data_IF_614415920242
#
_entry.id   IF_614415920242
#
_cell.length_a   1.000
_cell.length_b   1.000
_cell.length_c   1.000
_cell.angle_alpha   90.00
_cell.angle_beta   90.00
_cell.angle_gamma   90.00
#
_symmetry.space_group_name_H-M   'P 1'
#
loop_
_entity.id
_entity.type
_entity.pdbx_description
1 polymer ?
#
# COMPACT_ATOMS: atom_id res chain seq x y z
N UNK A 1 -1.43 15.79 -13.96
CA UNK A 1 -1.63 16.69 -13.32
C UNK A 1 -1.32 16.58 -11.49
N UNK A 2 -0.66 15.55 -11.42
CA UNK A 2 0.32 15.31 -10.13
C UNK A 2 1.67 15.80 -11.04
N UNK A 3 1.86 15.29 -12.25
CA UNK A 3 3.12 15.85 -12.37
C UNK A 3 3.48 17.22 -12.75
N UNK A 4 2.54 17.97 -13.29
CA UNK A 4 2.57 19.13 -13.49
C UNK A 4 2.71 20.12 -11.90
N UNK A 5 1.68 19.84 -10.96
CA UNK A 5 1.58 20.48 -9.71
C UNK A 5 3.08 19.78 -9.25
N UNK A 6 3.71 18.36 -9.05
CA UNK A 6 5.26 17.75 -8.36
C UNK A 6 6.44 18.79 -9.19
N UNK A 7 6.00 18.75 -10.80
CA UNK A 7 7.35 19.92 -11.01
C UNK A 7 6.98 21.09 -11.31
N UNK A 8 6.15 21.50 -10.63
CA UNK A 8 5.92 23.12 -9.84
C UNK A 8 6.59 23.25 -8.86
N UNK A 9 6.00 22.48 -8.03
CA UNK A 9 7.14 22.14 -6.24
C UNK A 9 7.92 21.75 -5.69
N UNK A 10 8.26 20.68 -6.84
CA UNK A 10 9.85 19.90 -6.36
C UNK A 10 10.97 19.95 -7.36
N UNK A 11 11.25 20.83 -6.75
CA UNK A 11 12.32 21.48 -7.13
C UNK A 11 14.13 20.60 -6.80
N UNK A 12 13.97 19.81 -5.82
CA UNK A 12 15.01 18.70 -5.30
C UNK A 12 14.75 17.71 -5.28
N UNK A 13 15.61 16.23 -5.53
CA UNK A 13 15.29 15.24 -5.10
C UNK A 13 14.93 14.63 -3.84
N UNK A 14 16.01 15.46 -2.69
CA UNK A 14 14.96 15.49 -1.58
C UNK A 14 13.53 15.56 -0.89
N UNK A 15 13.27 16.92 -2.01
CA UNK A 15 11.48 17.42 -1.57
C UNK A 15 10.60 15.49 -2.28
N UNK A 16 11.43 15.64 -3.30
CA UNK A 16 10.36 14.70 -4.40
C UNK A 16 10.32 13.20 -3.60
N UNK A 17 11.48 12.48 -2.92
CA UNK A 17 11.89 11.47 -2.19
C UNK A 17 10.93 11.77 -0.82
N UNK A 18 10.87 12.87 -0.12
CA UNK A 18 10.23 13.44 1.05
C UNK A 18 8.53 12.87 0.61
N UNK A 19 7.91 13.58 -0.35
CA UNK A 19 6.57 13.37 -0.70
C UNK A 19 6.02 11.82 -1.41
N UNK A 20 7.14 11.21 -2.05
CA UNK A 20 7.23 9.65 -2.05
C UNK A 20 6.80 8.87 -0.96
N UNK A 21 7.80 9.06 0.33
CA UNK A 21 7.95 8.72 1.39
C UNK A 21 6.20 8.86 1.93
N UNK A 22 6.03 10.17 1.87
CA UNK A 22 4.81 10.47 2.51
C UNK A 22 3.60 9.99 2.21
N UNK A 23 3.82 10.00 0.57
CA UNK A 23 2.80 9.49 -0.22
C UNK A 23 2.29 7.68 0.22
N UNK A 24 3.85 7.22 0.35
CA UNK A 24 3.56 5.50 0.74
C UNK A 24 2.85 5.63 1.95
N UNK A 25 3.33 6.33 3.00
CA UNK A 25 2.74 6.27 4.42
C UNK A 25 1.04 6.51 4.70
N UNK A 26 0.23 7.45 3.83
CA UNK A 26 -1.05 7.64 3.47
C UNK A 26 -1.87 6.88 2.98
N UNK A 27 -1.24 6.05 2.21
CA UNK A 27 -1.32 5.01 1.26
C UNK A 27 -1.27 3.40 2.02
N UNK A 28 -1.36 3.57 3.38
CA UNK A 28 -1.19 2.21 4.32
C UNK A 28 -2.04 1.31 3.96
N UNK A 29 -3.38 1.23 3.10
CA UNK A 29 -4.14 0.64 3.16
C UNK A 29 -4.32 -1.05 2.51
N UNK A 30 -3.26 -0.32 1.57
CA UNK A 30 -2.80 -1.85 0.75
C UNK A 30 -1.91 -1.22 0.23
N UNK A 31 -0.56 -2.56 -0.06
CA UNK A 31 0.43 -2.42 -0.41
C UNK A 31 0.97 -2.45 -1.82
N UNK A 32 0.34 -2.81 -2.68
CA UNK A 32 -0.43 -3.21 -4.09
C UNK A 32 -0.46 -1.33 -4.66
N UNK A 33 -1.95 -1.20 -4.27
CA UNK A 33 -2.34 -0.26 -4.35
C UNK A 33 -1.25 1.23 -4.62
N UNK A 34 -0.47 1.09 -2.92
CA UNK A 34 0.28 2.21 -2.50
C UNK A 34 1.81 1.68 -4.08
N UNK A 35 2.14 1.09 -4.40
CA UNK A 35 2.91 0.70 -5.04
C UNK A 35 2.57 1.00 -6.24
N UNK A 36 1.48 1.02 -6.71
CA UNK A 36 1.24 1.02 -8.39
C UNK A 36 0.48 2.93 -7.89
N UNK A 37 0.38 3.19 -7.44
CA UNK A 37 0.15 4.72 -6.92
C UNK A 37 1.24 5.76 -7.37
N UNK A 38 1.87 5.27 -5.77
CA UNK A 38 3.20 6.36 -5.75
C UNK A 38 3.77 5.83 -7.24
N UNK A 39 4.09 4.68 -7.32
CA UNK A 39 5.52 4.60 -8.47
C UNK A 39 4.72 5.16 -9.99
N UNK A 40 3.64 5.66 -9.84
CA UNK A 40 3.25 5.86 -11.44
C UNK A 40 3.31 7.83 -11.06
N UNK A 41 2.47 8.01 -9.75
CA UNK A 41 2.70 9.55 -9.41
C UNK A 41 3.93 10.49 -9.65
N UNK A 42 4.95 9.30 -8.63
CA UNK A 42 5.98 9.81 -9.05
C UNK A 42 7.55 9.84 -9.92
N UNK A 43 7.18 9.18 -10.91
CA UNK A 43 7.89 8.56 -11.92
C UNK A 43 8.61 9.61 -12.75
N UNK A 44 7.39 10.08 -13.08
CA UNK A 44 7.68 11.86 -14.03
C UNK A 44 8.71 12.74 -13.25
N UNK A 45 8.55 13.46 -12.04
CA UNK A 45 9.09 13.67 -10.78
C UNK A 45 10.46 12.94 -10.68
N UNK A 46 10.60 11.60 -10.77
CA UNK A 46 12.07 11.40 -10.49
C UNK A 46 12.76 11.78 -11.46
N UNK A 47 12.20 11.41 -13.13
CA UNK A 47 13.34 11.15 -14.17
C UNK A 47 13.49 12.42 -14.46
N UNK A 48 12.64 13.56 -14.05
CA UNK A 48 13.04 15.19 -14.37
C UNK A 48 13.92 15.62 -13.24
N UNK A 49 14.25 15.19 -11.99
CA UNK A 49 15.05 15.01 -10.87
C UNK A 49 15.96 14.64 -11.01
N UNK A 50 15.98 13.47 -12.28
CA UNK A 50 17.24 12.27 -12.08
C UNK A 50 17.39 11.58 -10.88
N UNK A 51 16.31 10.84 -10.19
CA UNK A 51 16.03 9.94 -9.29
C UNK A 51 16.82 8.98 -10.00
N UNK A 52 17.25 7.29 -9.63
CA UNK A 52 17.18 6.28 -10.24
C UNK A 52 16.38 5.58 -10.15
N UNK A 53 15.75 4.79 -10.86
CA UNK A 53 14.42 3.76 -11.03
C UNK A 53 14.77 2.70 -9.55
N UNK A 54 15.62 2.73 -9.26
CA UNK A 54 15.98 1.47 -8.14
C UNK A 54 16.12 2.24 -6.53
N UNK A 55 16.24 3.64 -6.57
CA UNK A 55 15.84 4.57 -5.85
C UNK A 55 14.35 4.82 -5.86
N UNK A 56 13.98 4.84 -6.41
CA UNK A 56 12.36 5.26 -6.38
C UNK A 56 11.30 3.70 -6.13
N UNK A 57 12.04 2.65 -6.91
CA UNK A 57 11.36 1.54 -6.54
C UNK A 57 11.64 1.08 -4.90
N UNK A 58 13.09 1.28 -4.69
CA UNK A 58 13.24 1.39 -2.61
C UNK A 58 12.35 2.16 -1.58
N UNK A 59 12.00 2.99 -2.51
CA UNK A 59 11.21 4.16 -1.34
C UNK A 59 9.72 3.50 -1.49
N UNK A 60 9.22 3.28 -2.58
CA UNK A 60 7.86 2.80 -2.38
C UNK A 60 7.88 1.20 -2.53
N UNK A 61 8.93 0.42 -2.57
CA UNK A 61 8.81 -0.96 -1.70
C UNK A 61 8.71 -0.82 0.01
N UNK A 62 9.85 0.13 0.07
CA UNK A 62 10.00 -0.03 1.56
C UNK A 62 8.90 0.81 2.57
N UNK A 63 8.10 1.44 2.01
CA UNK A 63 7.16 2.35 2.10
C UNK A 63 5.09 1.58 2.25
N UNK A 64 5.46 0.66 1.22
CA UNK A 64 4.15 -0.37 0.59
C UNK A 64 3.71 -0.92 2.00
N UNK A 65 4.95 -2.48 1.71
CA UNK A 65 4.45 -3.54 2.74
C UNK A 65 4.58 -2.81 3.92
N UNK A 66 5.57 -2.80 4.65
CA UNK A 66 6.25 -2.12 5.77
C UNK A 66 4.85 -1.29 6.31
N UNK A 67 4.41 0.13 5.88
CA UNK A 67 3.37 0.62 6.31
C UNK A 67 2.45 -0.39 6.32
N UNK A 68 1.89 -1.19 6.09
CA UNK A 68 0.52 -1.72 5.37
C UNK A 68 0.56 -2.80 6.35
N UNK A 69 1.64 -3.40 7.17
CA UNK A 69 1.93 -4.55 8.26
C UNK A 69 1.64 -4.06 9.82
N UNK A 70 2.21 -2.08 9.50
CA UNK A 70 1.62 -1.87 10.65
C UNK A 70 0.74 -0.87 10.99
N UNK A 71 -0.53 -0.81 10.07
CA UNK A 71 -1.35 -0.42 9.91
C UNK A 71 -2.92 -1.31 9.70
N UNK A 72 -4.18 -0.66 9.92
CA UNK A 72 -5.39 -1.75 9.54
C UNK A 72 -5.45 -1.41 7.79
N UNK A 73 -5.22 -2.60 7.57
CA UNK A 73 -4.61 -2.73 6.06
C UNK A 73 -5.45 -3.86 5.67
N UNK A 74 -5.29 -4.22 4.33
CA UNK A 74 -5.37 -5.54 3.70
C UNK A 74 -4.64 -6.63 4.81
N UNK A 75 -3.78 -6.33 5.06
CA UNK A 75 -3.25 -7.28 6.32
C UNK A 75 -3.50 -7.83 6.79
N UNK A 76 -4.51 -7.20 7.94
CA UNK A 76 -4.77 -7.00 9.71
C UNK A 76 -5.34 -8.44 9.49
N UNK A 77 -6.61 -8.49 8.69
CA UNK A 77 -6.82 -9.78 9.19
C UNK A 77 -6.13 -11.17 8.85
N UNK A 78 -5.38 -11.24 8.09
CA UNK A 78 -4.10 -12.43 7.64
C UNK A 78 -3.18 -12.14 9.20
N UNK A 79 -3.06 -11.20 9.39
CA UNK A 79 -1.87 -10.93 10.80
C UNK A 79 -2.93 -11.62 12.15
N UNK A 80 -4.19 -11.22 12.13
CA UNK A 80 -4.98 -11.60 13.25
C UNK A 80 -5.16 -13.30 13.34
N UNK A 81 -5.29 -13.92 11.61
CA UNK A 81 -5.42 -15.26 11.76
C UNK A 81 -4.29 -16.12 12.04
N UNK A 82 -2.88 -15.10 11.81
CA UNK A 82 -1.92 -15.75 12.15
C UNK A 82 -1.91 -15.73 13.88
N UNK A 83 -1.96 -14.76 14.77
CA UNK A 83 -1.95 -14.82 15.61
C UNK A 83 -3.18 -15.89 16.63
N UNK A 84 -4.01 -15.89 16.20
CA UNK A 84 -4.99 -16.89 16.09
C UNK A 84 -4.62 -18.53 16.40
N UNK A 85 -4.06 -18.30 14.89
CA UNK A 85 -3.42 -19.87 14.97
C UNK A 85 -2.16 -20.28 16.14
N UNK A 86 -0.97 -19.13 15.88
CA UNK A 86 -0.50 -19.02 17.05
C UNK A 86 -1.03 -19.29 18.50
N UNK A 87 -1.88 -19.05 19.12
CA UNK A 87 -3.09 -19.23 20.44
C UNK A 87 -3.45 -20.96 20.21
N UNK A 88 -3.63 -21.59 19.08
CA UNK A 88 -4.34 -23.06 18.96
C UNK A 88 -2.73 -23.96 18.72
N UNK A 89 -1.89 -23.51 18.40
CA UNK A 89 -0.47 -24.27 18.28
C UNK A 89 0.15 -24.16 20.10
N UNK A 90 0.18 -22.78 20.40
CA UNK A 90 0.68 -22.76 22.13
C UNK A 90 -0.15 -23.66 23.06
N UNK A 91 -1.11 -23.97 22.41
CA UNK A 91 -2.27 -24.68 23.75
C UNK A 91 -2.95 -23.36 24.37
N UNK A 92 -3.01 -22.60 24.12
CA UNK A 92 -3.68 -21.07 25.04
C UNK A 92 -5.12 -21.34 25.19
N UNK A 93 -6.20 -21.28 26.32
CA UNK A 93 -7.61 -22.16 26.05
C UNK A 93 -8.17 -20.69 25.90
N UNK A 94 -9.39 -21.01 24.81
CA UNK A 94 -10.03 -20.28 24.44
C UNK A 94 -10.62 -19.30 25.18
N UNK A 95 -11.08 -19.55 26.73
CA UNK A 95 -11.69 -18.90 27.94
C UNK A 95 -10.60 -18.05 28.21
N UNK A 96 -9.77 -17.97 28.32
CA UNK A 96 -8.42 -17.19 28.38
C UNK A 96 -7.33 -16.56 27.91
N UNK A 97 -7.72 -16.25 26.64
CA UNK A 97 -6.98 -15.84 25.38
C UNK A 97 -6.87 -14.42 25.09
N UNK A 98 -5.89 -13.63 25.12
CA UNK A 98 -6.19 -12.36 25.03
C UNK A 98 -6.64 -12.04 23.82
N UNK A 99 -7.33 -10.19 23.40
CA UNK A 99 -8.29 -10.13 21.86
C UNK A 99 -6.82 -10.34 21.08
N UNK A 100 -6.93 -11.05 19.68
CA UNK A 100 -6.33 -11.35 19.01
C UNK A 100 -5.56 -10.03 18.24
N UNK A 101 -6.83 -8.96 18.02
CA UNK A 101 -5.75 -7.41 17.80
C UNK A 101 -5.73 -6.66 18.89
N UNK A 102 -5.82 -6.79 20.21
CA UNK A 102 -4.70 -6.15 21.51
C UNK A 102 -3.26 -6.56 21.34
N UNK A 103 -3.31 -8.19 21.43
CA UNK A 103 -1.91 -8.60 20.47
C UNK A 103 -1.34 -8.51 19.33
N UNK A 104 -2.09 -7.70 18.50
CA UNK A 104 -1.57 -6.99 17.15
C UNK A 104 -0.92 -5.75 17.37
N UNK A 105 -1.90 -5.11 17.94
CA UNK A 105 -1.56 -3.70 18.59
C UNK A 105 -0.22 -3.38 19.38
N UNK A 106 -0.09 -4.18 20.61
CA UNK A 106 0.60 -5.03 21.61
C UNK A 106 2.32 -5.17 20.60
N UNK A 107 2.14 -6.01 19.25
CA UNK A 107 3.00 -6.58 18.56
C UNK A 107 3.52 -5.41 17.48
N UNK A 108 2.71 -4.37 17.22
CA UNK A 108 3.37 -3.20 16.50
C UNK A 108 4.84 -3.26 16.87
N UNK A 109 5.40 -2.42 18.01
CA UNK A 109 6.85 -2.00 18.84
C UNK A 109 7.84 -3.05 18.07
N UNK A 110 7.24 -4.14 18.04
CA UNK A 110 8.15 -5.06 17.98
C UNK A 110 8.10 -5.71 16.33
N UNK A 111 7.83 -5.52 15.40
CA UNK A 111 7.79 -5.15 14.16
C UNK A 111 8.85 -4.36 13.60
N UNK A 112 10.17 -4.31 14.16
CA UNK A 112 11.66 -3.87 14.23
C UNK A 112 11.79 -3.62 12.00
N UNK A 113 11.05 -4.86 11.63
CA UNK A 113 11.79 -4.99 10.24
C UNK A 113 10.96 -3.37 9.44
N UNK A 114 9.41 -3.60 10.10
CA UNK A 114 8.84 -2.30 9.22
C UNK A 114 9.12 -1.19 9.55
N UNK A 115 9.68 -0.92 11.50
CA UNK A 115 9.66 0.14 11.39
C UNK A 115 10.76 0.68 11.00
N UNK A 116 12.14 -0.35 11.23
CA UNK A 116 13.32 0.21 10.70
C UNK A 116 13.42 0.80 9.29
N UNK A 117 12.85 -0.27 8.32
CA UNK A 117 12.39 0.01 6.58
C UNK A 117 11.92 1.58 6.14
N UNK A 118 10.69 1.64 7.02
CA UNK A 118 10.54 3.21 7.00
C UNK A 118 10.92 4.36 7.36
N UNK A 119 11.89 4.40 8.39
CA UNK A 119 12.98 5.04 9.17
C UNK A 119 13.83 5.06 8.03
N UNK A 120 14.51 4.24 7.55
CA UNK A 120 15.78 4.10 6.77
C UNK A 120 15.32 5.01 5.69
N UNK A 121 14.19 4.34 5.11
CA UNK A 121 13.87 5.68 3.93
C UNK A 121 14.30 6.86 3.99
N UNK A 122 13.63 7.35 5.04
CA UNK A 122 13.67 8.90 5.84
C UNK A 122 14.68 9.25 5.59
N UNK A 123 16.12 8.69 5.95
CA UNK A 123 17.11 8.94 6.52
C UNK A 123 17.80 8.80 4.88
N UNK A 124 17.60 7.85 4.18
CA UNK A 124 18.60 7.80 3.05
C UNK A 124 17.71 9.05 2.39
N UNK A 125 16.19 9.58 2.45
CA UNK A 125 15.62 10.26 1.44
C UNK A 125 15.91 11.81 2.01
N UNK A 126 16.25 11.61 3.60
CA UNK A 126 16.24 13.25 4.26
C UNK A 126 17.83 13.37 3.92
N UNK A 127 18.83 13.11 4.35
CA UNK A 127 20.05 13.17 4.12
C UNK A 127 20.77 13.12 3.09
N UNK A 128 20.01 12.38 1.87
CA UNK A 128 20.55 12.31 0.44
C UNK A 128 21.80 11.33 0.52
N UNK A 129 22.19 10.78 1.81
CA UNK A 129 23.04 9.50 1.51
C UNK A 129 22.60 8.14 1.13
N UNK A 130 23.09 7.90 0.16
CA UNK A 130 22.73 6.64 -0.53
C UNK A 130 24.03 5.37 -0.28
N UNK A 131 24.09 4.39 -0.36
CA UNK A 131 24.77 3.59 -0.23
C UNK A 131 25.15 2.34 -1.23
N UNK A 132 26.38 1.41 -0.77
CA UNK A 132 26.19 0.31 -1.77
C UNK A 132 25.66 0.73 -3.39
N UNK A 133 25.16 -0.32 -3.91
CA UNK A 133 24.56 -0.75 -5.40
C UNK A 133 23.79 0.76 -5.70
N UNK A 134 22.70 1.25 -5.02
CA UNK A 134 21.87 2.00 -4.90
C UNK A 134 22.87 3.49 -4.93
N UNK A 135 24.00 3.56 -4.49
CA UNK A 135 25.05 4.40 -4.70
C UNK A 135 25.02 5.20 -6.17
N UNK A 136 25.87 3.65 -6.93
CA UNK A 136 25.84 3.43 -7.88
C UNK A 136 25.49 3.83 -9.03
N UNK A 137 23.75 3.62 -8.66
CA UNK A 137 22.78 4.04 -9.85
C UNK A 137 22.52 4.93 -9.53
N UNK A 138 22.59 6.06 -8.25
CA UNK A 138 22.52 7.45 -8.31
C UNK A 138 23.43 8.22 -9.12
N UNK A 139 24.60 7.80 -8.94
CA UNK A 139 26.07 8.07 -9.44
C UNK A 139 25.75 8.36 -10.97
N UNK A 140 25.03 7.10 -11.39
CA UNK A 140 24.65 6.94 -13.02
C UNK A 140 24.11 7.71 -13.37
N UNK A 141 22.77 8.50 -12.71
CA UNK A 141 21.59 9.06 -13.02
C UNK A 141 22.31 10.44 -12.86
N UNK A 142 22.88 10.89 -12.48
CA UNK A 142 23.50 12.16 -12.15
C UNK A 142 24.52 12.45 -13.09
N UNK A 143 25.90 11.79 -13.80
CA UNK A 143 26.88 11.73 -14.81
C UNK A 143 26.53 11.44 -15.43
N UNK A 144 25.55 10.30 -16.06
CA UNK A 144 25.38 10.21 -17.32
C UNK A 144 23.63 10.77 -18.05
N UNK A 145 23.03 11.22 -16.51
CA UNK A 145 21.76 11.08 -16.73
C UNK A 145 20.80 10.08 -17.37
N UNK A 146 21.09 8.78 -17.34
CA UNK A 146 20.29 7.38 -17.44
C UNK A 146 19.55 7.12 -16.16
N UNK A 147 18.49 7.44 -15.70
CA UNK A 147 17.45 6.99 -14.73
C UNK A 147 17.65 5.24 -14.61
N UNK A 148 17.93 4.59 -15.65
CA UNK A 148 17.54 2.83 -15.94
C UNK A 148 19.16 2.82 -16.71
N UNK A 149 19.21 1.33 -15.73
CA UNK A 149 20.66 0.92 -16.61
C UNK A 149 20.52 -0.03 -17.63
N UNK A 150 21.65 0.39 -18.63
CA UNK A 150 21.17 -0.22 -20.16
C UNK A 150 20.64 -1.35 -20.08
N UNK A 151 21.74 -2.63 -19.45
CA UNK A 151 21.20 -4.04 -19.47
C UNK A 151 19.83 -4.31 -18.69
N UNK A 152 18.94 -3.02 -18.08
CA UNK A 152 17.75 -3.07 -17.35
C UNK A 152 16.74 -4.07 -18.33
N UNK A 153 16.07 -5.21 -18.13
CA UNK A 153 14.91 -5.45 -18.49
C UNK A 153 14.30 -5.24 -17.19
N UNK A 154 13.51 -4.28 -17.62
CA UNK A 154 12.10 -3.82 -16.55
C UNK A 154 11.01 -5.03 -17.01
N UNK A 155 10.25 -5.71 -15.48
CA UNK A 155 9.43 -6.35 -15.72
C UNK A 155 8.37 -6.05 -16.49
N UNK A 156 8.01 -4.76 -15.90
CA UNK A 156 6.90 -4.13 -16.42
C UNK A 156 7.16 -2.54 -17.04
N UNK A 157 6.68 -2.65 -18.68
CA UNK A 157 6.64 -0.69 -18.86
C UNK A 157 5.29 0.09 -18.51
N UNK A 158 4.99 0.41 -17.75
CA UNK A 158 3.86 0.50 -17.24
C UNK A 158 3.88 2.09 -18.09
N UNK A 159 4.89 2.72 -18.71
CA UNK A 159 4.68 3.86 -19.58
C UNK A 159 3.88 3.25 -21.11
N UNK A 160 4.89 2.68 -21.97
CA UNK A 160 4.53 1.37 -22.81
C UNK A 160 2.91 0.92 -22.74
N UNK A 161 2.90 0.53 -22.02
CA UNK A 161 1.63 -0.21 -22.08
C UNK A 161 0.18 0.65 -21.48
N UNK A 162 0.60 1.85 -20.86
CA UNK A 162 -0.66 2.83 -20.31
C UNK A 162 -0.71 4.18 -21.24
N UNK A 163 0.22 4.09 -22.04
CA UNK A 163 0.19 5.31 -23.42
C UNK A 163 0.04 6.66 -22.48
N UNK A 164 0.39 7.99 -23.61
CA UNK A 164 0.07 9.08 -22.84
C UNK A 164 -1.13 9.62 -22.43
N UNK A 165 -1.28 10.21 -21.56
CA UNK A 165 -2.54 10.29 -20.41
C UNK A 165 -3.14 11.71 -21.58
N UNK A 166 -4.26 11.44 -21.50
CA UNK A 166 -5.40 12.01 -22.64
C UNK A 166 -5.80 13.88 -22.55
N UNK A 167 -5.52 14.18 -21.23
CA UNK A 167 -5.29 15.31 -20.78
C UNK A 167 -4.97 16.64 -21.25
N UNK A 168 -5.44 17.60 -21.90
CA UNK A 168 -5.29 18.65 -22.13
C UNK A 168 -5.30 19.97 -20.61
N UNK A 169 -5.56 18.95 -20.24
CA UNK A 169 -5.68 20.15 -18.58
C UNK A 169 -5.81 19.22 -17.21
N UNK A 170 -4.75 18.88 -16.97
CA UNK A 170 -4.54 17.96 -16.09
C UNK A 170 -5.18 18.28 -14.82
N UNK A 171 -6.09 18.07 -14.25
CA UNK A 171 -6.45 18.42 -12.51
C UNK A 171 -6.08 17.38 -11.24
N UNK A 172 -5.78 18.29 -10.47
CA UNK A 172 -5.49 16.75 -8.88
C UNK A 172 -6.51 16.05 -8.64
N UNK A 173 -7.68 16.69 -8.66
CA UNK A 173 -8.88 16.60 -8.14
C UNK A 173 -9.36 14.86 -8.73
N UNK A 174 -8.84 14.94 -9.98
CA UNK A 174 -9.31 13.65 -10.55
C UNK A 174 -7.94 12.45 -10.09
N UNK A 175 -7.20 12.53 -9.40
CA UNK A 175 -6.47 11.52 -8.63
C UNK A 175 -6.68 11.48 -7.15
N UNK A 176 -6.64 12.40 -6.09
CA UNK A 176 -7.26 12.89 -4.71
C UNK A 176 -8.49 12.59 -4.69
N UNK A 177 -9.59 12.60 -4.99
CA UNK A 177 -10.56 12.41 -4.91
C UNK A 177 -10.99 10.95 -4.94
N UNK A 178 -10.56 9.99 -5.46
CA UNK A 178 -10.70 8.63 -6.31
C UNK A 178 -10.18 7.87 -5.31
N UNK A 179 -8.86 8.30 -4.97
CA UNK A 179 -8.41 7.85 -3.60
C UNK A 179 -8.96 8.25 -2.38
N UNK A 180 -9.49 9.38 -1.95
CA UNK A 180 -10.22 9.68 -0.43
C UNK A 180 -11.50 9.16 -0.73
N UNK A 181 -12.28 8.53 -1.85
CA UNK A 181 -13.31 7.92 -2.06
C UNK A 181 -13.35 6.33 -1.23
N UNK A 182 -12.03 5.94 -2.05
CA UNK A 182 -11.60 4.38 -1.64
C UNK A 182 -11.66 4.14 -0.30
N UNK A 183 -10.54 5.00 0.58
CA UNK A 183 -10.83 4.90 1.90
C UNK A 183 -11.74 5.44 2.85
N UNK A 184 -12.35 6.46 2.19
CA UNK A 184 -13.86 6.94 3.11
C UNK A 184 -14.84 5.61 2.69
N UNK A 185 -15.00 4.83 1.86
CA UNK A 185 -16.04 3.78 1.16
C UNK A 185 -15.33 2.59 2.41
N UNK A 186 -14.17 2.53 1.96
CA UNK A 186 -13.45 0.78 2.74
C UNK A 186 -13.72 1.11 4.01
N UNK A 187 -13.48 2.31 5.15
CA UNK A 187 -14.08 2.52 5.90
C UNK A 187 -14.86 2.57 6.94
N UNK A 188 -16.45 3.24 5.88
CA UNK A 188 -17.01 3.24 5.86
C UNK A 188 -18.25 1.67 5.96
N UNK A 189 -17.96 0.81 5.13
CA UNK A 189 -18.12 -0.39 4.83
C UNK A 189 -17.27 -1.10 6.17
N UNK A 190 -16.44 -1.19 6.23
CA UNK A 190 -15.72 -1.63 7.50
C UNK A 190 -16.06 -1.78 8.89
N UNK A 191 -16.59 -0.51 9.21
CA UNK A 191 -17.90 -0.58 10.28
C UNK A 191 -19.40 -0.71 10.38
N UNK A 192 -19.34 -0.69 8.94
CA UNK A 192 -21.15 -0.54 8.58
C UNK A 192 -20.82 -2.88 8.78
N UNK A 193 -19.80 -3.39 8.25
CA UNK A 193 -20.12 -5.14 8.58
C UNK A 193 -19.31 -4.73 9.97
N UNK A 194 -18.40 -4.40 10.87
CA UNK A 194 -18.40 -4.31 11.82
C UNK A 194 -19.39 -3.90 12.54
N UNK A 195 -20.69 -4.37 12.67
CA UNK A 195 -21.87 -3.85 13.50
C UNK A 195 -21.38 -2.54 14.04
N UNK A 196 -21.24 -1.66 13.48
CA UNK A 196 -20.73 -0.54 14.67
C UNK A 196 -22.25 0.32 14.50
N UNK A 197 -22.24 1.10 15.65
CA UNK A 197 -23.31 1.51 16.34
C UNK A 197 -23.41 3.10 16.59
N UNK A 198 -23.60 4.17 14.78
CA UNK A 198 -23.29 5.70 15.34
C UNK A 198 -24.28 6.07 15.95
N UNK A 199 -25.53 5.44 16.63
CA UNK A 199 -25.82 6.43 17.59
C UNK A 199 -25.11 6.46 18.92
N UNK A 200 -25.50 5.09 19.21
CA UNK A 200 -24.45 4.44 20.61
C UNK A 200 -23.00 4.89 20.55
N UNK A 201 -22.53 5.58 19.77
CA UNK A 201 -20.76 6.33 19.98
C UNK A 201 -21.06 7.81 19.79
N UNK A 202 -21.77 8.34 19.08
CA UNK A 202 -22.56 9.81 19.09
C UNK A 202 -22.79 9.64 21.14
N UNK A 203 -24.14 8.79 21.49
CA UNK A 203 -24.30 8.84 22.44
C UNK A 203 -23.37 8.83 23.67
N UNK A 204 -22.04 8.01 23.51
CA UNK A 204 -21.00 8.20 24.71
C UNK A 204 -19.90 9.46 24.47
N UNK A 205 -19.99 9.62 23.29
CA UNK A 205 -18.77 10.81 23.03
C UNK A 205 -20.21 12.22 23.44
N UNK A 206 -21.30 12.79 23.18
CA UNK A 206 -21.67 13.73 24.20
C UNK A 206 -21.93 13.68 25.80
N UNK A 207 -21.93 12.24 26.33
CA UNK A 207 -22.31 12.24 27.41
C UNK A 207 -20.33 12.15 28.53
N UNK A 208 -19.67 12.21 27.26
CA UNK A 208 -18.10 12.48 28.26
C UNK A 208 -17.59 10.91 28.15
N UNK A 209 -18.19 9.87 27.77
CA UNK A 209 -17.51 8.59 28.09
C UNK A 209 -17.00 8.08 26.60
N UNK A 210 -15.52 9.31 26.69
CA UNK A 210 -14.48 8.18 25.57
C UNK A 210 -13.93 6.80 25.79
N UNK A 211 -14.32 5.92 27.05
CA UNK A 211 -13.73 4.74 27.29
C UNK A 211 -14.45 3.95 26.70
N UNK A 212 -16.27 3.86 26.62
CA UNK A 212 -17.07 3.07 25.73
C UNK A 212 -17.06 3.70 24.44
N UNK A 213 -17.17 4.97 23.64
CA UNK A 213 -16.67 5.18 22.42
C UNK A 213 -15.79 4.48 21.76
N UNK A 214 -14.68 4.25 22.23
CA UNK A 214 -13.30 3.88 22.44
C UNK A 214 -13.73 2.49 21.73
N UNK A 215 -14.10 1.60 22.89
CA UNK A 215 -14.87 0.32 23.29
C UNK A 215 -15.36 -0.15 21.92
N UNK A 216 -16.48 1.06 21.53
CA UNK A 216 -17.28 0.45 20.49
C UNK A 216 -16.86 0.86 18.68
N UNK A 217 -15.61 1.39 18.37
CA UNK A 217 -14.66 1.40 17.66
C UNK A 217 -14.31 0.76 17.62
N UNK A 218 -13.69 0.13 18.23
CA UNK A 218 -12.12 -1.17 18.85
C UNK A 218 -13.08 -2.49 18.27
N UNK A 219 -14.52 -2.64 18.41
CA UNK A 219 -15.23 -4.15 18.38
C UNK A 219 -15.65 -3.50 17.09
N UNK A 220 -16.05 -2.81 17.06
CA UNK A 220 -16.03 -2.64 14.62
C UNK A 220 -14.94 -2.58 14.22
N UNK A 221 -13.89 -2.28 14.53
CA UNK A 221 -12.79 -2.71 14.09
C UNK A 221 -12.33 -3.96 14.14
N UNK A 222 -12.63 -4.76 14.83
CA UNK A 222 -12.45 -6.18 15.26
C UNK A 222 -13.41 -6.67 14.17
N UNK A 223 -14.62 -7.38 14.31
CA UNK A 223 -15.28 -7.30 13.61
C UNK A 223 -15.82 -7.24 12.32
N UNK A 224 -14.80 -6.09 11.29
CA UNK A 224 -15.31 -5.67 10.01
C UNK A 224 -15.00 -6.93 9.20
N UNK A 225 -15.49 -7.12 8.26
CA UNK A 225 -15.10 -7.90 6.86
C UNK A 225 -14.29 -6.61 5.78
N UNK A 226 -12.90 -6.36 6.30
CA UNK A 226 -11.93 -5.96 6.01
C UNK A 226 -12.09 -6.38 4.14
N UNK A 227 -11.83 -7.60 3.81
CA UNK A 227 -12.43 -8.18 2.47
C UNK A 227 -13.27 -7.53 1.97
N UNK A 228 -14.47 -7.82 2.26
CA UNK A 228 -15.77 -7.28 1.62
C UNK A 228 -15.43 -5.25 1.86
N UNK A 229 -14.85 -4.44 2.68
CA UNK A 229 -14.43 -3.37 2.56
C UNK A 229 -13.94 -2.74 1.44
N UNK A 230 -12.71 -3.13 1.25
CA UNK A 230 -11.53 -2.99 0.34
C UNK A 230 -11.98 -3.07 -1.30
N UNK A 231 -13.08 -4.52 -1.06
CA UNK A 231 -13.74 -4.67 -2.40
C UNK A 231 -14.35 -3.76 -2.89
N UNK A 232 -15.50 -3.71 -1.72
CA UNK A 232 -16.61 -2.17 -2.29
C UNK A 232 -16.05 -0.88 -2.69
N UNK A 233 -14.80 -0.32 -1.63
CA UNK A 233 -13.89 0.99 -1.88
C UNK A 233 -12.77 0.54 -3.46
N UNK A 234 -12.68 -0.55 -3.64
CA UNK A 234 -12.60 -0.45 -4.95
C UNK A 234 -13.21 -0.07 -6.03
N UNK A 235 -14.46 -0.69 -6.36
CA UNK A 235 -15.08 -0.38 -7.17
C UNK A 235 -15.70 1.33 -6.68
N UNK A 236 -15.79 1.69 -5.43
CA UNK A 236 -16.26 2.72 -5.63
C UNK A 236 -15.39 3.97 -6.17
N UNK A 237 -13.81 3.60 -6.57
CA UNK A 237 -12.81 4.35 -6.55
C UNK A 237 -13.22 4.27 -8.21
N UNK A 238 -12.88 3.16 -8.74
CA UNK A 238 -13.10 3.11 -9.87
C UNK A 238 -14.25 4.20 -10.36
N UNK A 239 -15.37 3.90 -9.97
CA UNK A 239 -16.49 4.31 -10.69
C UNK A 239 -17.01 5.93 -10.15
N UNK A 240 -16.41 6.09 -9.53
CA UNK A 240 -15.62 8.01 -8.94
C UNK A 240 -15.04 8.46 -9.92
N UNK A 241 -13.84 7.64 -10.38
CA UNK A 241 -12.84 8.16 -11.34
C UNK A 241 -13.60 8.21 -12.97
N UNK A 242 -14.52 7.42 -13.23
CA UNK A 242 -15.41 7.31 -14.26
C UNK A 242 -16.10 8.70 -14.16
N UNK A 243 -16.96 8.63 -13.12
CA UNK A 243 -17.82 9.97 -12.70
C UNK A 243 -16.97 11.32 -13.17
N UNK A 244 -15.73 11.48 -12.46
CA UNK A 244 -14.82 12.89 -12.52
C UNK A 244 -14.30 12.67 -13.90
N UNK A 245 -13.52 12.03 -14.86
CA UNK A 245 -13.35 11.90 -16.04
C UNK A 245 -14.63 12.53 -17.16
N UNK A 246 -15.59 11.97 -16.73
CA UNK A 246 -16.92 12.48 -17.31
C UNK A 246 -17.21 13.66 -17.30
N UNK A 247 -17.31 14.36 -16.10
CA UNK A 247 -18.05 15.62 -15.57
C UNK A 247 -16.59 16.72 -15.98
N UNK A 248 -15.44 16.30 -15.60
CA UNK A 248 -14.42 16.90 -16.00
C UNK A 248 -13.77 17.30 -17.56
N UNK A 249 -14.43 16.46 -18.37
CA UNK A 249 -14.40 15.61 -19.91
C UNK A 249 -12.92 15.62 -20.22
N UNK A 250 -12.09 14.39 -19.85
CA UNK A 250 -11.23 14.32 -19.66
C UNK A 250 -10.69 13.26 -20.32
N UNK A 251 -11.66 12.08 -20.57
CA UNK A 251 -11.83 11.03 -21.02
C UNK A 251 -13.27 10.64 -20.99
N UNK A 252 -13.70 9.64 -22.72
CA UNK A 252 -14.78 8.98 -22.41
C UNK A 252 -14.66 7.83 -21.56
N UNK A 253 -16.23 7.14 -21.72
CA UNK A 253 -16.43 6.28 -20.88
C UNK A 253 -15.86 4.64 -21.46
N UNK A 254 -15.97 5.01 -22.52
CA UNK A 254 -15.19 4.02 -23.86
C UNK A 254 -13.25 3.76 -22.90
N UNK A 255 -12.70 5.04 -23.14
CA UNK A 255 -11.44 5.33 -22.61
C UNK A 255 -11.13 4.89 -21.29
N UNK A 256 -11.85 5.17 -20.45
CA UNK A 256 -12.26 4.56 -19.05
C UNK A 256 -11.98 3.15 -18.49
N UNK A 257 -13.26 2.89 -19.25
CA UNK A 257 -13.07 0.78 -19.70
C UNK A 257 -11.99 0.66 -20.38
N UNK A 258 -11.32 0.99 -20.85
CA UNK A 258 -9.95 0.40 -21.36
C UNK A 258 -8.78 1.07 -20.25
N UNK A 259 -8.73 1.91 -19.56
CA UNK A 259 -7.74 1.97 -18.77
C UNK A 259 -7.96 0.92 -17.75
N UNK A 260 -9.23 0.74 -17.02
CA UNK A 260 -9.23 -0.24 -16.40
C UNK A 260 -9.04 -1.58 -16.76
N UNK A 261 -8.98 -2.26 -17.93
CA UNK A 261 -8.59 -3.36 -18.23
C UNK A 261 -7.47 -3.64 -18.41
N UNK A 262 -6.69 -2.38 -18.93
CA UNK A 262 -5.22 -2.29 -18.86
C UNK A 262 -4.75 -2.19 -17.69
N UNK A 263 -5.03 -1.55 -16.80
CA UNK A 263 -5.18 -1.42 -15.18
C UNK A 263 -4.70 -2.78 -14.76
N UNK A 264 -5.99 -4.22 -14.89
CA UNK A 264 -5.85 -5.14 -14.92
C UNK A 264 -4.88 -6.08 -15.10
N UNK A 265 -4.66 -6.08 -16.53
CA UNK A 265 -3.46 -6.56 -17.52
C UNK A 265 -2.16 -6.64 -16.62
N UNK A 266 -1.96 -5.26 -15.88
CA UNK A 266 -0.61 -4.98 -15.26
C UNK A 266 -0.55 -5.82 -13.97
N UNK A 267 -1.51 -6.49 -13.36
CA UNK A 267 -1.65 -7.20 -12.37
C UNK A 267 -1.44 -8.51 -12.47
N UNK A 268 -1.67 -8.62 -13.79
CA UNK A 268 -1.55 -10.65 -13.50
C UNK A 268 -0.29 -11.11 -13.58
N UNK A 269 1.11 -10.61 -14.11
CA UNK A 269 2.02 -11.05 -13.86
C UNK A 269 1.99 -10.93 -12.19
N UNK A 270 1.93 -10.01 -11.21
CA UNK A 270 1.70 -10.18 -9.41
C UNK A 270 0.85 -11.42 -9.43
N UNK A 271 -0.39 -11.25 -9.89
CA UNK A 271 -1.43 -12.32 -9.79
C UNK A 271 -0.47 -13.93 -9.62
N UNK A 272 0.08 -14.04 -10.66
CA UNK A 272 0.66 -15.46 -11.63
C UNK A 272 2.22 -15.49 -10.64
N UNK A 273 2.77 -14.60 -9.93
CA UNK A 273 3.75 -14.44 -8.93
C UNK A 273 3.04 -15.32 -7.43
N UNK A 274 1.70 -14.47 -7.01
CA UNK A 274 1.41 -15.29 -6.25
C UNK A 274 0.80 -16.65 -6.13
N UNK A 275 0.23 -16.98 -6.66
CA UNK A 275 -0.34 -18.38 -6.93
C UNK A 275 0.95 -19.44 -6.97
N UNK A 276 1.76 -18.90 -7.39
CA UNK A 276 3.10 -19.96 -7.79
C UNK A 276 3.89 -19.97 -6.91
N UNK A 277 3.73 -18.93 -6.07
CA UNK A 277 4.26 -19.10 -4.26
C UNK A 277 3.55 -19.68 -3.49
N UNK A 278 2.84 -19.86 -3.22
CA UNK A 278 1.64 -20.36 -2.96
C UNK A 278 1.96 -21.99 -2.77
N UNK A 279 1.84 -21.73 -4.09
CA UNK A 279 1.76 -23.53 -5.09
C UNK A 279 3.26 -24.07 -4.32
N UNK A 280 4.44 -23.42 -3.98
CA UNK A 280 5.85 -23.83 -3.55
C UNK A 280 5.84 -24.01 -2.18
N UNK A 281 4.51 -23.08 -1.11
CA UNK A 281 4.20 -23.50 0.07
C UNK A 281 3.70 -24.96 -0.02
N UNK A 282 2.69 -25.04 -0.28
CA UNK A 282 1.92 -26.36 -0.09
C UNK A 282 3.32 -27.67 -0.90
N UNK A 283 4.05 -27.61 -1.51
CA UNK A 283 4.70 -28.14 -2.07
C UNK A 283 6.07 -28.77 -0.59
N UNK A 284 5.99 -27.50 -0.66
CA UNK A 284 7.28 -27.80 0.51
C UNK A 284 6.83 -28.46 2.04
N UNK A 285 5.18 -28.61 2.36
CA UNK A 285 4.28 -28.57 3.53
C UNK A 285 4.22 -30.39 3.38
N UNK A 286 3.80 -30.36 2.04
CA UNK A 286 3.73 -32.15 1.47
C UNK A 286 5.27 -33.05 1.25
N UNK A 287 6.15 -31.93 1.49
CA UNK A 287 8.07 -32.88 1.29
C UNK A 287 8.01 -32.65 2.85
N UNK A 288 7.17 -32.03 3.77
CA UNK A 288 8.29 -32.03 5.41
C UNK A 288 9.11 -31.50 5.38
N UNK A 289 9.91 -30.54 4.56
CA UNK A 289 11.27 -29.75 4.55
C UNK A 289 11.30 -29.00 5.76
N UNK A 290 10.59 -28.63 6.36
CA UNK A 290 10.32 -27.30 7.50
C UNK A 290 10.59 -28.69 8.87
N UNK A 291 9.65 -29.73 8.94
CA UNK A 291 10.68 -30.71 9.92
C UNK A 291 11.82 -31.40 9.72
N UNK A 292 12.17 -31.45 8.61
CA UNK A 292 13.86 -32.06 8.31
C UNK A 292 14.79 -30.93 8.47
N UNK A 293 14.68 -29.61 8.30
CA UNK A 293 15.81 -28.77 8.67
C UNK A 293 15.55 -28.02 9.81
N UNK A 294 14.05 -28.27 10.61
CA UNK A 294 14.40 -28.50 12.43
C UNK A 294 14.67 -29.17 13.02
N UNK A 295 14.95 -30.30 12.95
CA UNK A 295 15.63 -31.48 13.19
C UNK A 295 16.57 -31.67 13.26
N UNK A 296 17.81 -31.07 12.03
CA UNK A 296 18.94 -30.69 11.64
C UNK A 296 19.01 -29.18 12.52
N UNK A 297 18.89 -28.63 12.52
CA UNK A 297 19.54 -27.01 12.69
C UNK A 297 19.69 -27.36 14.47
N UNK A 298 19.38 -28.61 15.27
CA UNK A 298 19.14 -28.45 16.84
C UNK A 298 20.53 -29.27 16.94
#
# INVERSE_FOLDING_TARGET
>A
AIREWALARLDSQRKAGLVAWGLGIVLFFDDYANTAIVGSAMKDVSDRLRISREKLSYVVDSTAAPVATLGISSWVAFQLSLITEGYESAGVDAANRPGTFEVFVSSIPFNMYAILAIVMVLVIVGTGRDYGEMLTAEHRSWTAGKVTRDEAVPMQDVAGELGDPPASTPRLVNFFVPVAVLIAVTLATALWSGEFSPVGFAGDLVSGEFGPAGQRLWDAALDASYEVALMIGSFAMVASGFALGKAYDVFGVGDATEYTIDGFGIMLTAAAILTLAWGIGEAIDALGTGDYVATVAV
#
